data_IF_783765390087
#
_entry.id   IF_783765390087
#
_cell.length_a   1.000
_cell.length_b   1.000
_cell.length_c   1.000
_cell.angle_alpha   90.00
_cell.angle_beta   90.00
_cell.angle_gamma   90.00
#
_symmetry.space_group_name_H-M   'P 1'
#
loop_
_entity.id
_entity.type
_entity.pdbx_description
1 polymer ?
#
# COMPACT_ATOMS: atom_id res chain seq x y z
N UNK A 1 -75.41 -20.45 34.87
CA UNK A 1 -75.66 -20.46 33.43
C UNK A 1 -75.02 -19.63 32.47
N UNK A 2 -74.98 -20.25 31.60
CA UNK A 2 -74.56 -20.84 30.39
C UNK A 2 -73.64 -20.49 29.70
N UNK A 3 -73.15 -21.65 29.13
CA UNK A 3 -71.93 -21.84 27.98
C UNK A 3 -72.41 -21.37 26.54
N UNK A 4 -71.31 -20.64 26.05
CA UNK A 4 -71.35 -20.28 24.77
C UNK A 4 -70.02 -20.60 23.90
N UNK A 5 -70.30 -22.19 23.43
CA UNK A 5 -69.07 -22.24 22.26
C UNK A 5 -68.84 -21.71 21.28
N UNK A 6 -68.07 -21.46 20.69
CA UNK A 6 -68.05 -20.78 19.85
C UNK A 6 -66.60 -21.55 19.12
N UNK A 7 -66.64 -22.64 17.48
CA UNK A 7 -66.06 -23.33 16.90
C UNK A 7 -65.31 -22.21 16.20
N UNK A 8 -63.35 -22.57 16.65
CA UNK A 8 -62.37 -21.62 15.72
C UNK A 8 -62.31 -22.75 14.49
N UNK A 9 -62.97 -22.23 13.51
CA UNK A 9 -62.11 -22.75 12.10
C UNK A 9 -60.83 -22.25 11.81
N UNK A 10 -59.26 -22.83 12.11
CA UNK A 10 -58.44 -22.40 11.56
C UNK A 10 -58.13 -22.39 10.01
N UNK A 11 -57.36 -21.60 10.07
CA UNK A 11 -56.68 -21.36 8.21
C UNK A 11 -55.91 -22.27 7.62
N UNK A 12 -55.83 -23.08 6.79
CA UNK A 12 -54.78 -24.13 6.17
C UNK A 12 -53.73 -23.02 5.26
N UNK A 13 -52.47 -23.63 5.86
CA UNK A 13 -51.37 -23.06 5.72
C UNK A 13 -51.03 -23.30 4.30
N UNK A 14 -50.62 -22.22 3.24
CA UNK A 14 -50.53 -22.04 2.09
C UNK A 14 -48.57 -22.42 1.82
N UNK A 15 -48.15 -23.56 1.36
CA UNK A 15 -46.98 -24.15 1.23
C UNK A 15 -45.87 -22.33 0.63
N UNK A 16 -45.45 -22.22 1.28
CA UNK A 16 -43.97 -21.20 0.27
C UNK A 16 -43.46 -21.85 -1.04
N UNK A 17 -43.22 -21.28 -2.16
CA UNK A 17 -43.02 -22.07 -2.90
C UNK A 17 -41.65 -21.30 -3.28
N UNK A 18 -41.08 -22.99 -3.53
CA UNK A 18 -39.28 -23.18 -3.81
C UNK A 18 -38.84 -21.77 -5.20
N UNK A 19 -38.60 -20.81 -4.46
CA UNK A 19 -38.05 -19.97 -5.82
C UNK A 19 -36.91 -19.87 -5.89
N UNK A 20 -36.21 -21.08 -7.10
CA UNK A 20 -35.13 -21.39 -7.91
C UNK A 20 -34.73 -20.29 -8.25
N UNK A 21 -33.20 -19.92 -7.12
CA UNK A 21 -32.65 -18.58 -7.57
C UNK A 21 -31.64 -19.12 -7.73
N UNK A 22 -31.08 -20.33 -8.94
CA UNK A 22 -29.62 -21.24 -8.94
C UNK A 22 -29.03 -20.56 -10.21
N UNK A 23 -30.00 -19.85 -11.49
CA UNK A 23 -28.92 -19.38 -12.46
C UNK A 23 -28.42 -18.20 -12.33
N UNK A 24 -29.36 -17.03 -11.43
CA UNK A 24 -28.39 -16.07 -11.12
C UNK A 24 -26.88 -15.51 -10.53
N UNK A 25 -26.98 -16.87 -9.49
CA UNK A 25 -25.37 -17.11 -8.84
C UNK A 25 -24.30 -17.63 -9.73
N UNK A 26 -24.79 -18.83 -10.36
CA UNK A 26 -24.02 -19.56 -11.61
C UNK A 26 -23.10 -18.28 -12.12
N UNK A 27 -24.13 -17.36 -13.23
CA UNK A 27 -23.58 -16.49 -13.82
C UNK A 27 -22.88 -15.78 -13.41
N UNK A 28 -23.43 -15.19 -11.89
CA UNK A 28 -22.13 -14.16 -11.38
C UNK A 28 -21.15 -14.77 -10.76
N UNK A 29 -20.68 -16.02 -10.80
CA UNK A 29 -19.36 -17.17 -10.74
C UNK A 29 -18.74 -17.61 -11.25
N UNK A 30 -19.54 -17.51 -12.86
CA UNK A 30 -18.94 -18.02 -14.05
C UNK A 30 -17.88 -16.34 -14.54
N UNK A 31 -18.60 -14.99 -14.39
CA UNK A 31 -18.53 -13.86 -14.70
C UNK A 31 -16.89 -13.32 -13.91
N UNK A 32 -17.30 -13.52 -12.46
CA UNK A 32 -15.72 -13.91 -11.29
C UNK A 32 -14.86 -14.69 -11.81
N UNK A 33 -14.89 -15.98 -12.27
CA UNK A 33 -13.91 -16.51 -12.41
C UNK A 33 -13.03 -15.79 -14.22
N UNK A 34 -13.91 -15.51 -14.85
CA UNK A 34 -13.49 -15.15 -16.10
C UNK A 34 -12.42 -13.92 -15.94
N UNK A 35 -13.42 -12.92 -14.81
CA UNK A 35 -12.73 -11.69 -14.59
C UNK A 35 -11.42 -11.93 -13.96
N UNK A 36 -11.32 -13.13 -12.81
CA UNK A 36 -9.66 -13.50 -12.42
C UNK A 36 -8.96 -13.90 -13.16
N UNK A 37 -9.50 -14.87 -14.26
CA UNK A 37 -8.59 -15.48 -14.96
C UNK A 37 -8.08 -14.58 -16.03
N UNK A 38 -8.79 -13.04 -16.59
CA UNK A 38 -7.84 -11.88 -17.47
C UNK A 38 -6.72 -11.53 -16.41
N UNK A 39 -7.63 -10.94 -15.24
CA UNK A 39 -6.39 -10.55 -14.55
C UNK A 39 -5.24 -11.08 -14.04
N UNK A 40 -5.47 -12.95 -13.57
CA UNK A 40 -4.34 -13.45 -13.69
C UNK A 40 -3.45 -13.30 -15.02
N UNK A 41 -3.94 -13.29 -16.19
CA UNK A 41 -3.24 -13.48 -17.16
C UNK A 41 -2.44 -12.00 -17.80
N UNK A 42 -3.20 -10.80 -17.04
CA UNK A 42 -2.77 -9.29 -17.52
C UNK A 42 -1.30 -9.45 -16.20
N UNK A 43 -1.97 -10.03 -15.22
CA UNK A 43 -0.71 -9.75 -14.23
C UNK A 43 0.93 -10.97 -14.67
N UNK A 44 0.69 -12.11 -15.36
CA UNK A 44 1.65 -12.52 -15.50
C UNK A 44 2.51 -11.32 -16.99
N UNK A 45 1.34 -11.26 -18.01
CA UNK A 45 2.34 -10.61 -18.97
C UNK A 45 3.25 -9.46 -18.66
N UNK A 46 2.86 -8.75 -17.45
CA UNK A 46 3.72 -7.89 -16.44
C UNK A 46 4.77 -7.70 -16.49
N UNK A 47 4.21 -9.60 -15.33
CA UNK A 47 5.71 -10.05 -14.62
C UNK A 47 6.86 -10.64 -15.99
N UNK A 48 6.23 -10.84 -17.28
CA UNK A 48 7.21 -11.31 -17.99
C UNK A 48 7.83 -9.49 -18.71
N UNK A 49 7.44 -8.76 -19.08
CA UNK A 49 7.94 -7.41 -18.69
C UNK A 49 8.52 -7.05 -18.28
N UNK A 50 8.98 -7.55 -16.63
CA UNK A 50 9.51 -6.79 -15.61
C UNK A 50 11.24 -7.76 -15.73
N UNK A 51 10.95 -9.03 -16.03
CA UNK A 51 11.53 -10.33 -16.11
C UNK A 51 12.72 -9.77 -17.62
N UNK A 52 11.72 -9.28 -18.33
CA UNK A 52 12.90 -8.73 -19.77
C UNK A 52 13.34 -7.55 -19.58
N UNK A 53 13.10 -6.59 -18.14
CA UNK A 53 13.57 -5.50 -18.18
C UNK A 53 14.58 -5.58 -17.10
N UNK A 54 15.03 -6.41 -16.42
CA UNK A 54 15.65 -6.88 -15.16
C UNK A 54 16.83 -6.29 -15.25
N UNK A 55 17.89 -6.82 -16.15
CA UNK A 55 18.62 -6.79 -16.72
C UNK A 55 19.75 -5.12 -16.77
N UNK A 56 18.47 -4.60 -17.98
CA UNK A 56 18.54 -3.48 -18.31
C UNK A 56 18.62 -2.51 -17.31
N UNK A 57 17.57 -2.80 -16.67
CA UNK A 57 17.02 -2.08 -15.21
C UNK A 57 18.71 -2.11 -14.39
N UNK A 58 19.31 -2.74 -14.08
CA UNK A 58 20.41 -3.39 -13.78
C UNK A 58 21.58 -2.45 -14.05
N UNK A 59 21.62 -1.73 -14.64
CA UNK A 59 22.79 -1.11 -15.56
C UNK A 59 22.67 0.40 -15.45
N UNK A 60 21.41 0.72 -14.75
CA UNK A 60 20.72 2.06 -14.99
C UNK A 60 21.99 2.74 -13.74
N UNK A 61 22.63 3.89 -14.43
CA UNK A 61 23.25 4.71 -13.33
C UNK A 61 22.48 5.55 -12.33
N UNK A 62 23.00 5.65 -11.19
CA UNK A 62 23.08 6.78 -10.14
C UNK A 62 22.00 7.94 -10.58
N UNK A 63 22.24 8.27 -11.13
CA UNK A 63 21.72 9.81 -11.81
C UNK A 63 20.84 9.61 -12.99
N UNK A 64 20.77 8.36 -13.83
CA UNK A 64 19.42 8.32 -14.06
C UNK A 64 18.33 7.66 -13.20
N UNK A 65 18.94 7.05 -12.15
CA UNK A 65 17.39 6.59 -11.26
C UNK A 65 17.30 8.28 -10.88
N UNK A 66 18.28 9.00 -10.32
CA UNK A 66 17.95 10.24 -9.78
C UNK A 66 16.49 11.17 -10.56
N UNK A 67 16.93 11.16 -11.62
CA UNK A 67 15.91 11.61 -12.82
C UNK A 67 14.83 11.00 -13.02
N UNK A 68 14.36 9.71 -12.84
CA UNK A 68 13.71 8.48 -12.77
C UNK A 68 12.76 8.92 -11.25
N UNK A 69 13.36 9.32 -9.89
CA UNK A 69 12.52 9.83 -8.66
C UNK A 69 12.29 11.29 -8.70
N UNK A 70 12.89 11.88 -9.67
CA UNK A 70 12.79 13.46 -9.70
C UNK A 70 10.36 13.51 -10.17
N UNK A 71 11.33 12.37 -11.77
CA UNK A 71 10.01 12.35 -12.17
C UNK A 71 8.88 11.89 -11.60
N UNK A 72 9.01 10.48 -10.89
CA UNK A 72 8.12 10.42 -9.83
C UNK A 72 7.31 10.90 -9.09
N UNK A 73 7.77 12.41 -8.54
CA UNK A 73 7.75 13.10 -7.71
C UNK A 73 6.74 14.02 -8.16
N UNK A 74 7.33 14.58 -9.07
CA UNK A 74 6.34 15.43 -10.45
C UNK A 74 5.24 15.09 -10.55
N UNK A 75 4.96 13.48 -10.87
CA UNK A 75 3.88 12.58 -11.02
C UNK A 75 2.81 12.71 -9.86
N UNK A 76 3.22 12.63 -8.71
CA UNK A 76 2.64 12.37 -7.73
C UNK A 76 1.91 13.77 -7.05
N UNK A 77 2.27 14.75 -7.47
CA UNK A 77 1.53 15.80 -7.02
C UNK A 77 0.39 16.78 -7.91
N UNK A 78 0.06 16.44 -8.94
CA UNK A 78 -0.85 16.08 -9.76
C UNK A 78 -2.47 15.18 -8.91
N UNK A 79 -2.26 13.50 -8.59
CA UNK A 79 -2.89 12.76 -7.76
C UNK A 79 -2.96 12.69 -6.60
N UNK A 80 -2.28 13.60 -5.84
CA UNK A 80 -2.15 13.67 -4.67
C UNK A 80 -3.57 13.86 -3.40
N UNK A 81 -4.23 14.50 -4.08
CA UNK A 81 -5.78 15.00 -3.64
C UNK A 81 -6.49 13.92 -3.92
N UNK A 82 -6.87 13.59 -5.11
CA UNK A 82 -7.63 12.14 -5.72
C UNK A 82 -7.38 10.91 -5.04
N UNK A 83 -5.94 10.86 -4.63
CA UNK A 83 -5.66 9.57 -3.84
C UNK A 83 -6.23 9.69 -2.55
N UNK A 84 -5.48 10.57 -1.73
CA UNK A 84 -6.00 10.99 -0.43
C UNK A 84 -7.74 10.96 -0.10
N UNK A 85 -8.48 11.12 -1.12
CA UNK A 85 -10.15 11.67 -1.31
C UNK A 85 -10.58 9.88 -1.73
N UNK A 86 -9.96 9.21 -2.47
CA UNK A 86 -10.33 7.74 -2.99
C UNK A 86 -9.71 6.90 -1.47
N UNK A 87 -9.20 6.87 -0.96
CA UNK A 87 -8.85 6.07 0.18
C UNK A 87 -9.53 6.69 1.28
N UNK A 88 -10.03 7.99 1.76
CA UNK A 88 -10.98 8.56 2.53
C UNK A 88 -12.11 7.83 2.37
N UNK A 89 -12.74 7.86 1.08
CA UNK A 89 -14.09 7.18 0.72
C UNK A 89 -13.85 5.59 0.65
N UNK A 90 -12.89 4.81 0.36
CA UNK A 90 -12.69 3.35 0.59
C UNK A 90 -12.73 3.17 2.26
N UNK A 91 -12.23 3.75 3.08
CA UNK A 91 -11.89 3.59 4.36
C UNK A 91 -13.41 4.18 5.69
N UNK A 92 -14.31 4.87 4.41
CA UNK A 92 -15.02 5.55 5.26
C UNK A 92 -14.32 6.70 6.12
N UNK A 93 -13.34 7.45 6.19
CA UNK A 93 -13.40 8.20 6.92
C UNK A 93 -14.02 9.96 6.24
N UNK A 94 -14.60 10.71 7.28
CA UNK A 94 -15.14 11.86 6.65
C UNK A 94 -14.85 12.96 6.71
N UNK A 95 -15.16 13.23 5.45
CA UNK A 95 -14.04 14.69 5.17
C UNK A 95 -14.14 15.94 5.69
N UNK A 96 -12.74 16.08 6.01
CA UNK A 96 -12.35 17.59 7.06
C UNK A 96 -12.01 16.95 8.44
N UNK A 97 -11.95 15.37 8.81
CA UNK A 97 -11.98 14.83 9.80
C UNK A 97 -10.08 15.28 9.82
N UNK A 98 -9.77 14.74 11.37
CA UNK A 98 -8.12 14.80 11.88
C UNK A 98 -7.62 13.31 11.05
N UNK A 99 -8.45 12.23 10.80
CA UNK A 99 -8.18 10.87 10.19
C UNK A 99 -7.99 11.43 9.03
N UNK A 100 -7.67 12.10 7.93
CA UNK A 100 -7.81 12.65 6.46
C UNK A 100 -6.23 13.07 6.54
N UNK A 101 -5.97 13.70 7.62
CA UNK A 101 -4.32 14.03 7.63
C UNK A 101 -3.50 12.53 7.68
N UNK A 102 -3.89 11.40 8.41
CA UNK A 102 -3.27 10.32 8.45
C UNK A 102 -3.06 10.04 7.02
N UNK A 103 -4.26 9.67 5.79
CA UNK A 103 -4.67 9.77 4.39
C UNK A 103 -3.16 10.31 4.06
N UNK A 104 -2.84 11.70 4.05
CA UNK A 104 -1.97 12.97 3.38
C UNK A 104 -0.14 12.08 4.14
N UNK A 105 -0.07 11.77 5.18
CA UNK A 105 0.67 11.46 5.69
C UNK A 105 1.40 10.02 5.56
N UNK A 106 0.10 9.35 5.43
CA UNK A 106 1.13 7.84 5.28
C UNK A 106 0.88 7.42 3.81
N UNK A 107 -0.05 8.52 2.54
CA UNK A 107 -0.17 8.27 1.10
C UNK A 107 1.28 9.33 0.43
N UNK A 108 0.59 10.29 0.24
CA UNK A 108 1.74 11.53 -0.94
C UNK A 108 3.16 11.58 -0.03
N UNK A 109 2.74 11.70 1.02
CA UNK A 109 3.83 12.60 1.96
C UNK A 109 5.16 11.21 2.15
N UNK A 110 4.10 9.93 2.57
CA UNK A 110 5.21 8.88 2.43
C UNK A 110 6.07 8.82 1.47
N UNK A 111 5.30 8.37 0.27
CA UNK A 111 6.12 8.37 -1.24
C UNK A 111 6.72 9.25 -1.61
N UNK A 112 6.75 10.63 -1.59
CA UNK A 112 7.46 11.79 -1.83
C UNK A 112 8.91 11.96 -0.71
N UNK A 113 8.53 11.50 0.32
CA UNK A 113 9.98 11.54 1.49
C UNK A 113 10.27 10.34 1.16
N UNK A 114 10.28 9.24 0.70
CA UNK A 114 11.12 8.09 0.40
C UNK A 114 11.46 8.17 -0.88
N UNK A 115 11.09 9.11 -1.51
CA UNK A 115 12.09 9.55 -2.81
C UNK A 115 13.05 10.48 -3.17
N UNK A 116 12.93 11.33 -1.97
CA UNK A 116 13.74 12.20 -1.42
C UNK A 116 14.87 11.32 -0.62
N UNK A 117 14.71 10.83 -0.01
CA UNK A 117 15.76 9.76 0.94
C UNK A 117 16.60 8.57 -0.06
N UNK A 118 16.18 8.47 -0.92
CA UNK A 118 16.52 8.04 -2.28
C UNK A 118 17.08 8.58 -3.26
N UNK A 119 17.08 9.62 -3.67
CA UNK A 119 17.77 10.87 -4.30
C UNK A 119 18.63 11.19 -3.22
N UNK A 120 19.06 11.00 -2.61
CA UNK A 120 19.87 11.72 -1.45
C UNK A 120 20.94 10.58 -1.11
N UNK A 121 20.54 9.26 -0.88
CA UNK A 121 21.41 8.34 -0.93
C UNK A 121 22.26 8.19 -1.67
N UNK A 122 21.79 8.14 -3.45
CA UNK A 122 21.59 7.81 -4.89
C UNK A 122 23.11 9.27 -5.19
N UNK A 123 22.58 9.90 -5.01
CA UNK A 123 23.65 10.98 -4.99
C UNK A 123 24.79 11.40 -3.82
N UNK A 124 24.62 10.80 -2.32
CA UNK A 124 26.22 10.61 -2.12
C UNK A 124 26.55 9.38 -2.11
N UNK A 125 26.72 8.33 -3.07
CA UNK A 125 27.00 7.19 -3.86
C UNK A 125 28.01 7.73 -4.74
N UNK A 126 27.98 8.49 -5.55
CA UNK A 126 28.82 9.54 -6.22
C UNK A 126 30.40 9.75 -5.60
N UNK A 127 30.07 10.33 -4.60
CA UNK A 127 31.04 10.98 -3.38
C UNK A 127 31.88 9.96 -2.83
N UNK A 128 31.73 8.53 -2.78
CA UNK A 128 31.98 7.24 -2.19
C UNK A 128 30.67 6.77 -1.44
N UNK A 129 31.56 5.59 -0.46
CA UNK A 129 30.17 4.70 0.03
C UNK A 129 29.26 5.77 1.26
N UNK A 130 28.30 6.36 1.26
CA UNK A 130 27.68 6.74 1.86
C UNK A 130 27.89 6.12 3.36
N UNK A 131 28.15 4.76 3.87
CA UNK A 131 28.64 3.88 4.80
C UNK A 131 29.49 4.92 5.22
N UNK A 132 30.91 5.80 4.54
CA UNK A 132 31.69 5.91 4.90
C UNK A 132 31.40 6.98 6.08
N UNK A 133 30.50 8.10 5.49
CA UNK A 133 30.51 9.41 6.31
C UNK A 133 29.69 9.11 7.51
N UNK A 134 29.07 7.67 7.75
CA UNK A 134 28.02 7.63 9.08
C UNK A 134 29.08 7.16 10.28
N UNK A 135 28.54 7.49 11.48
CA UNK A 135 29.57 6.98 12.63
C UNK A 135 29.01 5.55 12.41
N UNK A 136 30.70 4.89 12.79
CA UNK A 136 30.69 3.10 12.39
C UNK A 136 31.04 2.65 13.41
N UNK A 137 31.31 1.04 13.94
CA UNK A 137 32.37 0.59 15.66
C UNK A 137 32.10 -0.75 15.30
N UNK A 138 33.39 -1.72 15.22
CA UNK A 138 33.48 -3.00 14.92
C UNK A 138 32.96 -3.16 16.00
N UNK A 139 32.24 -4.65 15.96
CA UNK A 139 31.68 -5.44 16.85
C UNK A 139 32.38 -6.66 17.01
N UNK A 140 32.48 -7.46 18.65
CA UNK A 140 33.40 -8.55 18.84
C UNK A 140 33.11 -9.47 17.68
N UNK A 141 32.42 -9.74 16.91
CA UNK A 141 31.59 -11.01 16.06
C UNK A 141 32.53 -10.60 14.77
N UNK A 142 33.12 -9.29 14.56
CA UNK A 142 34.05 -9.16 13.61
C UNK A 142 32.54 -8.25 12.54
N UNK A 143 31.68 -8.30 12.72
CA UNK A 143 30.23 -7.72 12.09
C UNK A 143 31.25 -5.69 12.24
N UNK A 144 30.47 -4.75 11.12
CA UNK A 144 30.32 -3.17 11.39
C UNK A 144 29.36 -2.88 11.87
N UNK A 145 28.99 -2.51 12.74
CA UNK A 145 27.46 -1.40 13.21
C UNK A 145 27.87 0.09 12.69
N UNK A 146 26.40 0.66 11.96
CA UNK A 146 26.68 1.26 11.24
C UNK A 146 25.61 2.26 11.42
N UNK A 147 25.46 3.65 12.16
CA UNK A 147 24.22 4.24 12.66
C UNK A 147 23.94 4.84 12.12
N UNK A 148 22.86 4.66 11.64
CA UNK A 148 21.79 4.87 10.58
C UNK A 148 20.53 6.64 11.37
N UNK A 149 20.32 6.29 12.41
CA UNK A 149 19.63 7.33 13.05
C UNK A 149 20.03 7.29 14.23
N UNK A 150 20.07 8.94 14.50
CA UNK A 150 19.98 9.88 14.35
C UNK A 150 21.33 10.45 12.44
N UNK A 151 20.78 11.01 11.80
CA UNK A 151 21.36 10.88 10.78
C UNK A 151 21.14 12.23 10.73
N UNK A 152 19.98 12.97 10.24
CA UNK A 152 19.89 14.66 10.17
C UNK A 152 19.46 15.05 11.48
N UNK A 153 19.17 16.76 11.53
CA UNK A 153 18.84 17.21 12.51
C UNK A 153 17.38 17.40 12.42
N UNK A 154 16.38 16.76 11.63
CA UNK A 154 15.62 16.68 11.70
C UNK A 154 14.84 15.28 12.75
N UNK A 155 16.07 14.13 12.14
CA UNK A 155 16.05 13.32 13.16
C UNK A 155 16.00 13.27 14.16
N UNK A 156 16.85 14.50 15.31
CA UNK A 156 17.26 14.34 16.05
C UNK A 156 16.16 14.87 17.28
N UNK A 157 15.29 16.10 16.40
CA UNK A 157 14.35 16.62 16.91
C UNK A 157 12.62 15.77 17.03
N UNK A 158 12.67 15.07 15.64
CA UNK A 158 11.66 14.50 15.84
C UNK A 158 11.59 13.12 16.29
N UNK A 159 12.46 12.56 16.16
CA UNK A 159 12.91 10.74 16.76
C UNK A 159 14.26 10.87 17.75
N UNK A 160 13.40 11.93 18.61
CA UNK A 160 14.60 12.06 20.00
C UNK A 160 14.50 11.35 20.64
N UNK A 161 16.30 10.36 20.74
CA UNK A 161 15.87 9.43 22.09
C UNK A 161 15.81 8.03 21.17
N UNK A 162 15.56 8.01 19.73
CA UNK A 162 15.63 6.92 18.87
C UNK A 162 16.74 6.35 18.41
N UNK A 163 17.43 5.11 18.08
CA UNK A 163 18.68 5.26 18.07
C UNK A 163 18.88 4.18 16.89
N UNK A 164 18.99 3.68 15.60
CA UNK A 164 19.09 2.24 14.73
C UNK A 164 20.39 2.52 14.49
N UNK A 165 20.76 1.27 14.16
CA UNK A 165 22.02 0.84 13.79
C UNK A 165 21.79 -0.73 12.41
N UNK A 166 22.58 -0.28 11.65
CA UNK A 166 22.77 -1.58 10.72
C UNK A 166 23.41 -2.41 10.67
N UNK A 167 24.56 -3.63 11.00
CA UNK A 167 24.60 -4.43 10.99
C UNK A 167 25.24 -5.19 10.02
N UNK A 168 26.65 -4.84 9.67
CA UNK A 168 27.32 -5.79 8.54
C UNK A 168 28.31 -7.15 8.44
#
# INVERSE_FOLDING_TARGET
MTAGTAASTAPTAAKPGTKTTKPAAAASQAAQADARSEAEAAAHALLRRLDAAKHSWAKTTPEERVALLHAVKDAIMPVAEDWVSTACRNKQIPVGSPLEGEEWFSGPYALLSACNNFIGTLEAMDGGSVAASLPRRRLRNGQTAVRVVPHTLWDRLLLSGIHAEVWM
#
